data_IF_078433227371
#
_entry.id   IF_078433227371
#
_cell.length_a   1.000
_cell.length_b   1.000
_cell.length_c   1.000
_cell.angle_alpha   90.00
_cell.angle_beta   90.00
_cell.angle_gamma   90.00
#
_symmetry.space_group_name_H-M   'P 1'
#
loop_
_entity.id
_entity.type
_entity.pdbx_description
1 polymer ?
#
# COMPACT_ATOMS: atom_id res chain seq x y z
N UNK A 1 -26.08 -5.67 20.85
CA UNK A 1 -25.02 -4.64 19.88
C UNK A 1 -23.63 -4.98 19.56
N UNK A 2 -23.38 -5.89 18.48
CA UNK A 2 -22.42 -6.27 18.02
C UNK A 2 -21.61 -4.79 17.75
N UNK A 3 -20.29 -4.65 18.99
CA UNK A 3 -18.79 -4.30 18.63
C UNK A 3 -18.71 -4.21 17.58
N UNK A 4 -19.26 -3.43 15.90
CA UNK A 4 -18.55 -3.53 14.73
C UNK A 4 -16.56 -3.51 15.35
N UNK A 5 -16.00 -4.61 15.34
CA UNK A 5 -14.96 -5.04 15.67
C UNK A 5 -13.89 -3.91 14.81
N UNK A 6 -13.06 -2.56 15.32
CA UNK A 6 -12.34 -1.74 14.89
C UNK A 6 -11.28 -2.09 13.90
N UNK A 7 -10.55 -3.42 14.45
CA UNK A 7 -10.11 -4.15 13.37
C UNK A 7 -10.44 -4.96 12.17
N UNK A 8 -11.64 -5.30 12.04
CA UNK A 8 -12.66 -5.36 10.71
C UNK A 8 -12.97 -4.47 9.88
N UNK A 9 -13.24 -3.37 10.47
CA UNK A 9 -13.00 -1.97 10.10
C UNK A 9 -11.98 -1.33 9.30
N UNK A 10 -10.46 -1.46 9.87
CA UNK A 10 -9.60 -1.06 9.67
C UNK A 10 -8.98 -2.11 8.60
N UNK A 11 -9.51 -3.65 8.47
CA UNK A 11 -8.86 -4.71 7.42
C UNK A 11 -9.76 -4.36 5.87
N UNK A 12 -10.79 -3.89 5.97
CA UNK A 12 -11.62 -3.31 4.85
C UNK A 12 -10.72 -2.27 4.49
N UNK A 13 -10.86 -1.38 5.16
CA UNK A 13 -10.07 -0.26 4.72
C UNK A 13 -8.75 -0.46 3.73
N UNK A 14 -8.08 -0.96 4.39
CA UNK A 14 -6.34 -1.56 4.15
C UNK A 14 -6.95 -2.07 2.72
N UNK A 15 -8.06 -3.04 2.64
CA UNK A 15 -8.05 -3.87 1.06
C UNK A 15 -8.44 -2.93 0.19
N UNK A 16 -9.18 -1.47 0.72
CA UNK A 16 -9.78 -0.80 -0.46
C UNK A 16 -8.69 0.21 -0.61
N UNK A 17 -8.05 0.72 0.47
CA UNK A 17 -6.63 1.52 -0.21
C UNK A 17 -5.55 0.47 -0.63
N UNK A 18 -6.03 -1.26 -1.14
CA UNK A 18 -4.70 -1.87 -1.84
C UNK A 18 -5.02 -1.55 -3.10
N UNK A 19 -6.75 -1.82 -3.15
CA UNK A 19 -7.34 -1.61 -4.69
C UNK A 19 -6.15 -0.33 -5.41
N UNK A 20 -6.32 1.25 -4.64
CA UNK A 20 -6.13 2.40 -4.72
C UNK A 20 -5.02 2.70 -5.43
N UNK A 21 -3.62 2.16 -4.46
CA UNK A 21 -2.39 1.79 -4.33
C UNK A 21 -2.23 0.62 -6.13
N UNK A 22 -2.79 -0.27 -6.28
CA UNK A 22 -2.23 -1.11 -7.14
C UNK A 22 -2.80 -0.26 -8.66
N UNK A 23 -3.88 0.66 -8.48
CA UNK A 23 -4.31 1.67 -9.90
C UNK A 23 -3.59 2.62 -9.75
N UNK A 24 -2.82 3.24 -8.49
CA UNK A 24 -2.35 4.49 -8.75
C UNK A 24 -0.38 4.00 -9.71
N UNK A 25 -0.29 2.36 -8.49
CA UNK A 25 0.93 2.21 -9.82
C UNK A 25 0.56 1.84 -10.96
N UNK A 26 -0.24 1.29 -12.01
CA UNK A 26 -1.08 1.21 -13.22
C UNK A 26 -0.35 2.22 -13.86
N UNK A 27 -1.33 3.49 -13.36
CA UNK A 27 -1.29 4.95 -13.64
C UNK A 27 0.13 5.20 -13.70
N UNK A 28 1.14 4.99 -12.91
CA UNK A 28 2.61 5.74 -12.82
C UNK A 28 3.06 4.54 -14.12
N UNK A 29 3.22 3.64 -14.73
CA UNK A 29 3.44 2.92 -15.50
C UNK A 29 3.08 3.00 -16.91
N UNK A 30 1.78 3.95 -16.70
CA UNK A 30 1.00 4.59 -18.17
C UNK A 30 1.24 5.97 -18.33
N UNK A 31 1.29 6.75 -17.38
CA UNK A 31 1.52 8.31 -17.95
C UNK A 31 2.89 8.78 -17.52
N UNK A 32 3.48 8.06 -16.97
CA UNK A 32 5.04 8.50 -16.38
C UNK A 32 4.78 9.28 -15.20
N UNK A 33 3.96 9.75 -14.99
CA UNK A 33 3.51 10.42 -13.63
C UNK A 33 3.76 10.21 -12.34
N UNK A 34 4.13 10.65 -11.53
CA UNK A 34 3.98 10.19 -9.74
C UNK A 34 2.22 10.37 -9.21
N UNK A 35 1.93 8.65 -8.80
CA UNK A 35 0.60 8.86 -8.14
C UNK A 35 0.23 10.01 -7.28
N UNK A 36 -0.33 11.28 -7.46
CA UNK A 36 -0.44 12.38 -5.89
C UNK A 36 -0.71 11.86 -5.00
N UNK A 37 -1.18 10.17 -4.96
CA UNK A 37 -1.38 9.26 -3.94
C UNK A 37 0.14 9.20 -3.09
N UNK A 38 1.06 9.73 -3.75
CA UNK A 38 2.65 9.30 -3.56
C UNK A 38 3.51 10.17 -3.18
N UNK A 39 2.89 10.97 -4.37
CA UNK A 39 3.66 12.34 -4.75
C UNK A 39 2.87 13.67 -4.65
N UNK A 40 2.76 14.24 -3.76
CA UNK A 40 1.84 15.95 -3.75
C UNK A 40 2.27 16.65 -5.49
N UNK A 41 0.94 17.15 -5.65
CA UNK A 41 1.52 18.04 -6.95
C UNK A 41 2.44 19.11 -6.77
N UNK A 42 2.42 19.57 -5.68
CA UNK A 42 3.53 20.50 -5.11
C UNK A 42 5.12 20.15 -4.87
N UNK A 43 5.46 19.07 -5.04
CA UNK A 43 6.48 18.37 -4.85
C UNK A 43 7.32 18.19 -6.35
N UNK A 44 6.09 17.82 -7.21
CA UNK A 44 6.45 17.79 -8.40
C UNK A 44 7.09 18.29 -9.27
N UNK A 45 6.44 19.76 -9.10
CA UNK A 45 7.10 21.16 -9.16
C UNK A 45 8.32 21.00 -9.84
N UNK A 46 9.17 20.43 -8.76
CA UNK A 46 10.59 20.98 -8.31
C UNK A 46 11.11 19.71 -8.98
N UNK A 47 10.51 18.68 -8.80
CA UNK A 47 11.00 17.08 -9.16
C UNK A 47 11.83 17.45 -10.75
N UNK A 48 13.33 16.27 -9.71
CA UNK A 48 14.29 16.71 -11.02
C UNK A 48 13.99 15.46 -11.94
N UNK A 49 13.56 14.23 -11.85
CA UNK A 49 13.33 12.89 -12.46
C UNK A 49 12.04 12.41 -11.84
N UNK A 50 10.65 13.04 -12.74
CA UNK A 50 9.61 12.20 -12.25
C UNK A 50 9.39 11.30 -12.95
N UNK A 51 9.68 10.59 -14.03
CA UNK A 51 9.93 9.45 -14.93
C UNK A 51 10.74 8.39 -14.30
N UNK A 52 12.30 8.64 -13.52
CA UNK A 52 12.77 8.11 -13.41
C UNK A 52 12.55 7.28 -11.72
N UNK A 53 11.57 8.15 -10.95
CA UNK A 53 10.37 7.79 -9.48
C UNK A 53 9.79 6.98 -10.02
N UNK A 54 8.94 7.26 -11.53
CA UNK A 54 7.52 6.18 -11.59
C UNK A 54 8.36 4.77 -11.57
N UNK A 55 9.15 4.48 -12.71
CA UNK A 55 10.42 3.43 -13.05
C UNK A 55 10.66 2.71 -12.02
N UNK A 56 10.94 3.12 -10.72
CA UNK A 56 11.60 2.64 -9.73
C UNK A 56 10.32 2.18 -8.27
N UNK A 57 9.97 2.98 -8.44
CA UNK A 57 8.34 3.00 -7.35
C UNK A 57 7.59 1.96 -8.15
N UNK A 58 6.84 2.02 -9.48
CA UNK A 58 6.32 1.27 -9.73
C UNK A 58 6.08 -0.03 -9.24
N UNK A 59 7.01 -0.89 -9.80
CA UNK A 59 7.12 -2.35 -9.13
C UNK A 59 6.99 -2.62 -7.61
N UNK A 60 7.17 -1.30 -6.60
CA UNK A 60 7.62 -1.92 -5.13
C UNK A 60 6.09 -1.35 -4.78
N UNK A 61 5.61 0.06 -5.28
CA UNK A 61 4.05 -0.10 -5.42
C UNK A 61 3.10 -0.91 -5.75
N UNK A 62 3.16 -1.46 -7.20
CA UNK A 62 2.38 -2.78 -7.21
C UNK A 62 2.19 -3.60 -6.20
N UNK A 63 3.57 -4.39 -5.66
CA UNK A 63 3.60 -5.19 -4.73
C UNK A 63 3.04 -4.86 -3.84
N UNK A 64 3.32 -3.58 -3.20
CA UNK A 64 2.76 -3.28 -1.71
C UNK A 64 1.30 -3.14 -1.88
N UNK A 65 0.69 -2.87 -2.62
CA UNK A 65 -0.75 -2.62 -3.27
C UNK A 65 -1.55 -4.61 -2.89
N UNK A 66 -0.84 -5.26 -3.53
CA UNK A 66 -1.43 -6.63 -3.75
C UNK A 66 -0.90 -7.20 -2.27
N UNK A 67 -0.18 -6.70 -1.92
CA UNK A 67 0.07 -7.34 0.05
C UNK A 67 -1.18 -6.81 0.67
N UNK A 68 -1.68 -5.50 0.10
CA UNK A 68 -2.74 -4.89 0.87
C UNK A 68 -3.76 -5.54 0.67
N UNK A 69 -4.15 -6.11 -0.58
CA UNK A 69 -5.00 -6.73 -0.91
C UNK A 69 -5.27 -8.33 0.11
N UNK A 70 -4.11 -8.68 -0.21
CA UNK A 70 -4.11 -10.26 0.17
C UNK A 70 -4.62 -10.14 2.15
N UNK A 71 -3.32 -9.37 2.62
CA UNK A 71 -4.05 -8.92 3.93
C UNK A 71 -5.79 -8.78 4.32
N UNK A 72 -5.92 -7.73 3.48
CA UNK A 72 -7.39 -7.39 4.51
C UNK A 72 -8.17 -8.42 3.79
N UNK A 73 -7.90 -9.14 2.81
CA UNK A 73 -9.15 -10.42 2.14
C UNK A 73 -8.41 -11.75 3.41
N UNK A 74 -7.30 -11.86 3.83
CA UNK A 74 -7.21 -13.10 4.58
C UNK A 74 -7.75 -12.70 5.75
N UNK A 75 -7.45 -11.77 6.57
CA UNK A 75 -7.96 -11.66 7.83
C UNK A 75 -9.45 -10.63 7.60
N UNK A 76 -10.51 -10.36 6.42
CA UNK A 76 -11.75 -10.51 6.52
C UNK A 76 -12.42 -12.44 6.08
N UNK A 77 -11.70 -12.81 5.42
CA UNK A 77 -11.95 -14.43 5.17
C UNK A 77 -11.74 -15.42 6.38
N UNK A 78 -10.79 -15.04 7.46
CA UNK A 78 -10.61 -15.40 8.62
C UNK A 78 -11.93 -14.95 10.00
N UNK A 79 -12.14 -14.03 10.04
CA UNK A 79 -13.00 -13.42 10.53
C UNK A 79 -14.27 -14.32 10.17
N UNK A 80 -15.03 -14.17 8.56
CA UNK A 80 -15.86 -15.17 8.41
C UNK A 80 -16.06 -16.28 8.05
N UNK A 81 -15.53 -16.74 7.96
CA UNK A 81 -14.89 -18.03 7.27
C UNK A 81 -14.23 -19.36 8.36
N UNK A 82 -13.54 -18.87 9.29
CA UNK A 82 -12.26 -19.87 9.96
C UNK A 82 -12.51 -19.70 11.29
N UNK A 83 -13.55 -18.78 11.84
CA UNK A 83 -13.90 -19.23 13.36
C UNK A 83 -12.84 -18.04 13.87
N UNK A 84 -12.29 -17.42 13.23
CA UNK A 84 -11.28 -15.53 13.80
C UNK A 84 -10.12 -16.60 14.85
N UNK A 85 -9.22 -17.37 14.02
CA UNK A 85 -8.00 -17.72 14.39
C UNK A 85 -7.15 -16.20 14.50
N UNK A 86 -6.98 -16.26 16.34
CA UNK A 86 -5.89 -14.80 16.78
C UNK A 86 -4.54 -14.67 16.24
N UNK A 87 -4.44 -15.81 16.45
CA UNK A 87 -2.70 -16.26 15.77
C UNK A 87 -2.57 -15.93 14.33
N UNK A 88 -3.33 -16.33 13.51
CA UNK A 88 -2.95 -15.82 12.02
C UNK A 88 -3.23 -14.57 12.16
N UNK A 89 -4.17 -13.85 12.26
CA UNK A 89 -4.16 -12.17 12.35
C UNK A 89 -2.82 -11.47 12.72
N UNK A 90 -2.69 -12.11 14.38
CA UNK A 90 -1.34 -11.62 14.30
C UNK A 90 -0.41 -11.64 13.49
N UNK A 91 -0.19 -13.08 13.19
CA UNK A 91 1.04 -13.25 12.21
C UNK A 91 1.26 -12.50 10.75
N UNK A 92 -0.47 -12.00 10.45
CA UNK A 92 -0.60 -11.61 9.46
C UNK A 92 -0.20 -9.58 9.05
N UNK A 93 -0.87 -9.60 10.97
CA UNK A 93 -0.54 -8.43 10.68
C UNK A 93 0.96 -7.69 11.25
N UNK A 94 1.89 -9.04 11.72
CA UNK A 94 2.72 -8.59 11.52
C UNK A 94 3.93 -8.85 10.38
N UNK A 95 3.41 -9.41 9.53
CA UNK A 95 4.21 -9.46 8.12
C UNK A 95 3.79 -8.27 7.39
N UNK A 96 2.35 -7.58 7.46
CA UNK A 96 2.08 -6.13 6.84
C UNK A 96 2.71 -4.92 7.13
N UNK A 97 3.04 -5.16 8.74
CA UNK A 97 3.84 -4.00 9.34
C UNK A 97 5.05 -3.93 8.58
N UNK A 98 5.67 -5.28 8.66
CA UNK A 98 7.47 -5.22 7.79
C UNK A 98 7.22 -4.45 6.34
N UNK A 99 5.88 -5.15 5.40
CA UNK A 99 5.71 -4.69 4.35
C UNK A 99 5.78 -3.53 4.49
N UNK A 100 4.92 -2.78 5.04
CA UNK A 100 4.67 -0.88 5.26
C UNK A 100 6.00 -0.42 5.82
N UNK A 101 6.80 -0.51 6.41
CA UNK A 101 8.39 -0.12 6.81
C UNK A 101 9.04 -0.47 5.87
N UNK A 102 8.93 -1.43 5.07
CA UNK A 102 9.33 -1.39 3.85
C UNK A 102 9.50 -0.68 2.69
N UNK A 103 8.09 -0.59 2.60
CA UNK A 103 7.55 0.12 1.53
C UNK A 103 8.04 2.21 1.70
N UNK A 104 7.84 2.09 3.02
CA UNK A 104 8.43 3.88 3.29
C UNK A 104 9.80 3.78 2.98
N UNK A 105 10.14 2.83 3.52
CA UNK A 105 11.97 2.92 3.19
C UNK A 105 12.22 3.38 1.60
N UNK A 106 11.80 2.47 1.06
CA UNK A 106 12.19 2.56 -0.64
C UNK A 106 11.24 3.77 -1.08
N UNK A 107 10.27 4.29 -0.64
CA UNK A 107 9.42 5.59 -0.79
C UNK A 107 10.35 6.66 -0.47
N UNK A 108 10.79 7.20 0.79
CA UNK A 108 11.92 7.32 0.83
C UNK A 108 13.17 7.68 0.45
N UNK A 109 13.81 6.47 0.20
CA UNK A 109 14.57 6.53 -0.90
C UNK A 109 14.49 7.21 -1.96
N UNK A 110 13.66 6.80 -2.88
CA UNK A 110 13.23 7.09 -4.43
C UNK A 110 12.85 8.50 -3.95
N UNK A 111 12.12 9.24 -3.25
CA UNK A 111 11.92 10.92 -2.65
C UNK A 111 13.34 11.11 -2.62
N UNK A 112 14.48 10.82 -2.23
CA UNK A 112 15.69 11.79 -1.81
C UNK A 112 16.31 11.46 -3.30
N UNK A 113 16.23 10.56 -4.04
CA UNK A 113 16.92 10.30 -5.11
C UNK A 113 16.65 11.15 -6.50
N UNK A 114 14.87 11.31 -6.51
CA UNK A 114 14.44 11.77 -7.84
C UNK A 114 13.37 12.88 -7.63
N UNK A 115 13.61 13.51 -6.39
CA UNK A 115 12.79 14.46 -6.61
C UNK A 115 13.53 15.45 -5.32
N UNK A 116 14.81 15.52 -5.12
CA UNK A 116 15.94 16.30 -4.56
C UNK A 116 16.89 16.08 -5.35
#
# INVERSE_FOLDING_TARGET
MESINFLMIFDIVILGYGFLIVRGALQMHKTNVPASMLIPAEELTGCKDPVGFCEAMYQKTLVFGILCIVYGAVCTINEYGLGSIKLLNIIALTVFIIAVLWFCKEMRSAREKYLK
#
